data_IF_236871376188
#
_entry.id   IF_236871376188
#
_cell.length_a   1.000
_cell.length_b   1.000
_cell.length_c   1.000
_cell.angle_alpha   90.00
_cell.angle_beta   90.00
_cell.angle_gamma   90.00
#
_symmetry.space_group_name_H-M   'P 1'
#
loop_
_entity.id
_entity.type
_entity.pdbx_description
1 polymer ?
#
# COMPACT_ATOMS: atom_id res chain seq x y z
N UNK A 1 18.26 -2.26 -20.10
CA UNK A 1 19.90 -1.86 -20.54
C UNK A 1 19.25 -0.71 -21.44
N UNK A 2 18.01 -0.36 -22.28
CA UNK A 2 17.75 -0.06 -23.21
C UNK A 2 17.37 1.50 -22.51
N UNK A 3 18.20 2.38 -22.45
CA UNK A 3 17.72 3.69 -22.14
C UNK A 3 16.54 4.55 -22.73
N UNK A 4 16.52 4.49 -24.29
CA UNK A 4 14.80 4.96 -24.99
C UNK A 4 14.09 4.28 -24.28
N UNK A 5 14.33 3.14 -24.16
CA UNK A 5 13.06 2.50 -23.58
C UNK A 5 12.87 2.73 -21.95
N UNK A 6 13.51 2.53 -20.95
CA UNK A 6 13.64 3.15 -19.97
C UNK A 6 12.92 4.61 -20.09
N UNK A 7 13.01 5.62 -20.76
CA UNK A 7 12.55 6.96 -20.97
C UNK A 7 11.27 6.69 -21.33
N UNK A 8 10.66 6.09 -22.17
CA UNK A 8 9.56 5.37 -22.88
C UNK A 8 8.30 4.87 -21.67
N UNK A 9 8.60 4.53 -20.78
CA UNK A 9 8.16 3.75 -19.46
C UNK A 9 8.20 4.45 -18.60
N UNK A 10 9.14 5.53 -18.49
CA UNK A 10 8.75 6.52 -17.03
C UNK A 10 7.54 7.80 -17.81
N UNK A 11 7.38 8.03 -19.02
CA UNK A 11 6.55 8.86 -19.73
C UNK A 11 5.41 8.18 -19.45
N UNK A 12 5.30 6.90 -19.32
CA UNK A 12 4.08 5.94 -19.14
C UNK A 12 3.66 5.89 -17.75
N UNK A 13 4.71 5.60 -16.79
CA UNK A 13 4.40 5.75 -15.65
C UNK A 13 3.80 7.40 -15.13
N UNK A 14 4.67 8.62 -15.68
CA UNK A 14 4.00 9.87 -15.60
C UNK A 14 2.20 10.20 -15.82
N UNK A 15 2.12 9.39 -17.09
CA UNK A 15 0.95 9.70 -17.64
C UNK A 15 0.28 8.67 -17.00
N UNK A 16 -0.43 7.46 -16.44
CA UNK A 16 -0.79 6.90 -15.63
C UNK A 16 -0.68 7.30 -14.53
N UNK A 17 0.21 7.96 -13.27
CA UNK A 17 -0.26 8.82 -12.39
C UNK A 17 -1.01 9.85 -12.67
N UNK A 18 -0.82 10.87 -13.78
CA UNK A 18 -1.52 11.99 -13.72
C UNK A 18 -3.37 11.52 -13.95
N UNK A 19 -3.22 10.47 -14.50
CA UNK A 19 -4.92 10.19 -14.67
C UNK A 19 -5.22 9.98 -13.40
N UNK A 20 -4.56 8.23 -12.81
CA UNK A 20 -5.07 8.05 -11.66
C UNK A 20 -5.26 8.68 -10.15
N UNK A 21 -4.23 9.31 -10.11
CA UNK A 21 -4.11 10.00 -9.31
C UNK A 21 -2.86 9.59 -8.35
N UNK A 22 -2.85 8.22 -8.66
CA UNK A 22 -1.82 7.67 -7.80
C UNK A 22 -0.01 8.15 -7.94
N UNK A 23 0.76 8.49 -7.04
CA UNK A 23 2.22 8.96 -6.74
C UNK A 23 3.15 7.57 -6.88
N UNK A 24 4.12 8.05 -7.52
CA UNK A 24 5.43 6.93 -8.00
C UNK A 24 6.90 8.24 -7.78
N UNK A 25 7.68 6.70 -7.22
CA UNK A 25 8.86 7.51 -6.75
C UNK A 25 9.53 6.21 -7.78
N UNK A 26 10.25 6.49 -8.61
CA UNK A 26 10.85 5.47 -9.44
C UNK A 26 12.69 5.61 -9.55
N UNK A 27 13.33 4.48 -9.26
CA UNK A 27 14.30 4.35 -9.29
C UNK A 27 14.53 3.63 -10.57
N UNK A 28 15.82 3.70 -11.03
CA UNK A 28 16.13 3.64 -12.91
C UNK A 28 17.56 2.25 -12.27
N UNK A 29 17.55 1.63 -12.79
CA UNK A 29 18.51 0.22 -12.77
C UNK A 29 19.06 0.42 -14.42
N UNK A 30 20.27 -0.14 -14.79
CA UNK A 30 20.91 0.15 -15.94
C UNK A 30 21.03 -1.87 -16.57
N UNK A 31 21.24 -2.74 -15.24
CA UNK A 31 20.74 -4.01 -15.41
C UNK A 31 20.68 -4.68 -14.21
N UNK A 32 20.56 -5.84 -14.06
CA UNK A 32 19.77 -7.32 -13.06
C UNK A 32 20.77 -7.12 -12.36
N UNK A 33 22.39 -6.58 -12.23
CA UNK A 33 22.97 -7.19 -11.09
C UNK A 33 22.91 -5.77 -10.60
N UNK A 34 23.01 -4.81 -10.97
CA UNK A 34 22.59 -3.61 -9.87
C UNK A 34 21.26 -3.01 -9.06
N UNK A 35 20.21 -4.06 -9.49
CA UNK A 35 18.95 -4.32 -8.30
C UNK A 35 19.50 -5.39 -7.28
N UNK A 36 19.75 -6.59 -7.93
CA UNK A 36 19.59 -7.78 -7.25
C UNK A 36 21.08 -7.76 -6.36
N UNK A 37 21.77 -7.12 -6.34
CA UNK A 37 23.55 -7.22 -5.64
C UNK A 37 23.10 -6.60 -4.29
N UNK A 38 22.60 -7.07 -3.21
CA UNK A 38 22.32 -5.91 -1.89
C UNK A 38 20.83 -5.44 -2.00
N UNK A 39 20.11 -6.21 -2.64
CA UNK A 39 19.06 -5.62 -2.41
C UNK A 39 18.08 -5.80 -1.15
N UNK A 40 17.28 -4.25 -1.15
CA UNK A 40 16.80 -4.20 0.28
C UNK A 40 15.09 -4.32 -0.56
N UNK A 41 14.16 -4.88 0.27
CA UNK A 41 13.04 -5.42 0.63
C UNK A 41 11.89 -3.39 0.42
N UNK A 42 12.18 -2.65 -0.36
CA UNK A 42 11.99 -1.20 -0.33
C UNK A 42 11.16 -0.63 -1.82
N UNK A 43 11.07 -1.68 -2.59
CA UNK A 43 10.69 -1.91 -3.90
C UNK A 43 8.86 -1.95 -3.51
N UNK A 44 7.89 -1.74 -4.28
CA UNK A 44 6.99 -2.34 -4.58
C UNK A 44 6.35 -3.08 -5.23
N UNK A 45 6.88 -2.47 -6.75
CA UNK A 45 6.65 -2.75 -8.35
C UNK A 45 7.98 -2.83 -8.73
N UNK A 46 8.81 -4.01 -9.58
CA UNK A 46 9.68 -4.19 -10.19
C UNK A 46 9.55 -4.28 -11.79
N UNK A 47 9.60 -3.31 -12.61
CA UNK A 47 9.44 -3.51 -14.33
C UNK A 47 10.97 -3.93 -14.28
N UNK A 48 11.15 -4.97 -15.20
CA UNK A 48 12.36 -5.77 -15.41
C UNK A 48 12.39 -6.50 -17.08
N UNK A 49 13.99 -5.97 -17.71
CA UNK A 49 13.69 -6.70 -19.07
C UNK A 49 14.48 -8.04 -18.59
N UNK A 50 14.45 -9.00 -19.57
CA UNK A 50 14.89 -10.23 -19.30
C UNK A 50 16.34 -10.33 -20.26
N UNK A 51 16.24 -9.62 -21.15
CA UNK A 51 17.69 -9.58 -22.17
C UNK A 51 18.36 -8.12 -21.24
N UNK A 52 19.44 -8.45 -20.83
CA UNK A 52 20.27 -7.54 -19.99
C UNK A 52 21.44 -8.23 -20.30
N UNK A 53 22.82 -7.31 -19.97
CA UNK A 53 23.94 -7.65 -20.30
C UNK A 53 25.12 -8.71 -19.53
N UNK A 54 24.61 -8.20 -18.28
CA UNK A 54 25.83 -8.49 -17.28
C UNK A 54 24.81 -9.77 -16.19
N UNK A 55 23.28 -9.15 -15.93
CA UNK A 55 22.80 -10.48 -15.18
C UNK A 55 21.59 -10.34 -15.69
N UNK A 56 21.02 -11.79 -16.03
CA UNK A 56 19.69 -11.40 -16.95
C UNK A 56 18.49 -10.90 -15.91
N UNK A 57 17.45 -10.96 -16.21
CA UNK A 57 16.05 -10.85 -15.43
C UNK A 57 15.27 -11.77 -14.93
N UNK A 58 15.84 -13.09 -15.17
CA UNK A 58 15.19 -14.18 -14.52
C UNK A 58 16.29 -14.60 -13.43
N UNK A 59 17.84 -14.17 -13.72
CA UNK A 59 18.77 -14.21 -12.33
C UNK A 59 18.43 -13.41 -11.64
N UNK A 60 18.19 -12.15 -11.70
CA UNK A 60 18.09 -10.94 -10.64
C UNK A 60 16.50 -11.16 -10.23
N UNK A 61 15.24 -11.44 -10.55
CA UNK A 61 14.32 -11.99 -10.04
C UNK A 61 14.61 -12.92 -9.00
N UNK A 62 15.18 -14.59 -9.28
CA UNK A 62 15.37 -15.43 -8.22
C UNK A 62 16.52 -15.12 -7.42
N UNK A 63 17.34 -14.17 -7.02
CA UNK A 63 17.68 -13.27 -6.24
C UNK A 63 17.07 -12.24 -5.39
N UNK A 64 16.09 -11.43 -6.14
CA UNK A 64 15.32 -10.83 -4.89
C UNK A 64 14.46 -11.83 -4.83
N UNK A 65 14.01 -12.46 -5.26
CA UNK A 65 13.06 -13.50 -4.63
C UNK A 65 13.21 -14.51 -3.07
N UNK A 66 14.78 -14.37 -3.24
CA UNK A 66 15.66 -14.92 -1.95
C UNK A 66 15.06 -13.99 -0.54
N UNK A 67 15.39 -12.67 -1.05
CA UNK A 67 14.87 -11.38 0.08
C UNK A 67 13.73 -11.44 0.04
N UNK A 68 12.87 -10.92 -1.11
CA UNK A 68 11.51 -10.30 -0.85
C UNK A 68 10.38 -11.19 -2.13
N UNK A 69 9.81 -11.95 -0.83
CA UNK A 69 8.68 -12.73 -1.66
C UNK A 69 7.29 -11.88 -2.12
N UNK A 70 7.57 -10.95 -2.06
CA UNK A 70 6.14 -10.10 -1.65
C UNK A 70 6.13 -8.68 -2.70
N UNK A 71 7.51 -8.63 -3.30
CA UNK A 71 7.40 -7.11 -4.85
C UNK A 71 7.01 -7.99 -6.47
N UNK A 72 6.35 -6.81 -6.61
CA UNK A 72 5.75 -7.16 -7.53
C UNK A 72 6.58 -7.26 -9.08
N UNK A 73 6.37 -8.33 -9.53
CA UNK A 73 7.38 -8.18 -10.73
C UNK A 73 6.69 -8.17 -11.59
N UNK A 74 6.75 -7.89 -12.60
CA UNK A 74 6.47 -7.16 -14.03
C UNK A 74 7.90 -7.40 -15.15
N UNK A 75 7.90 -8.50 -15.94
CA UNK A 75 8.34 -8.30 -17.35
C UNK A 75 8.42 -7.74 -18.36
N UNK A 76 8.63 -7.03 -19.04
CA UNK A 76 9.07 -6.14 -20.26
C UNK A 76 10.12 -6.65 -21.35
N UNK A 77 10.12 -7.57 -21.95
CA UNK A 77 10.87 -7.65 -23.12
C UNK A 77 10.33 -8.29 -24.32
N UNK A 78 11.60 -8.58 -25.51
CA UNK A 78 11.41 -8.96 -26.55
C UNK A 78 11.08 -10.45 -26.73
N UNK A 79 11.54 -11.45 -25.59
CA UNK A 79 11.88 -12.95 -25.12
C UNK A 79 10.75 -14.00 -25.29
N UNK A 80 9.51 -14.00 -25.87
CA UNK A 80 8.69 -14.92 -25.16
C UNK A 80 8.49 -15.96 -24.61
N UNK A 81 9.73 -16.89 -25.09
CA UNK A 81 10.16 -17.95 -24.52
C UNK A 81 10.17 -18.37 -23.22
N UNK A 82 10.19 -16.89 -22.92
CA UNK A 82 10.55 -17.18 -20.78
C UNK A 82 9.18 -16.29 -20.31
N UNK A 83 7.95 -16.69 -21.21
CA UNK A 83 6.52 -16.48 -20.36
C UNK A 83 6.27 -17.56 -19.31
N UNK A 84 6.55 -18.63 -19.86
CA UNK A 84 6.64 -19.72 -18.96
C UNK A 84 7.52 -19.94 -17.70
N UNK A 85 8.46 -19.94 -17.67
CA UNK A 85 9.88 -19.48 -16.96
C UNK A 85 9.31 -18.38 -15.51
N UNK A 86 8.79 -17.28 -16.06
CA UNK A 86 8.19 -15.86 -14.93
C UNK A 86 7.46 -16.54 -14.11
N UNK A 87 6.52 -18.02 -13.95
CA UNK A 87 5.73 -18.69 -13.15
C UNK A 87 6.57 -19.39 -12.10
N UNK A 88 8.00 -19.36 -12.38
CA UNK A 88 9.17 -20.21 -10.77
C UNK A 88 9.62 -19.02 -10.74
N UNK A 89 9.07 -17.82 -10.65
CA UNK A 89 9.74 -16.27 -9.56
C UNK A 89 8.41 -15.68 -9.73
N UNK A 90 7.37 -16.02 -9.77
CA UNK A 90 5.66 -15.30 -9.03
C UNK A 90 5.85 -13.92 -9.86
N UNK A 91 5.71 -13.91 -10.96
CA UNK A 91 6.46 -12.53 -11.58
C UNK A 91 4.14 -12.37 -11.61
N UNK A 92 4.08 -10.96 -11.53
CA UNK A 92 2.39 -10.78 -11.93
C UNK A 92 2.17 -10.65 -13.62
N UNK A 93 3.11 -10.41 -14.06
CA UNK A 93 2.77 -10.55 -15.47
C UNK A 93 3.97 -10.49 -16.92
N UNK A 94 3.69 -11.13 -17.55
CA UNK A 94 4.80 -10.80 -18.30
C UNK A 94 4.41 -10.08 -20.16
N UNK A 95 5.14 -9.41 -20.54
CA UNK A 95 4.56 -8.13 -21.98
C UNK A 95 5.73 -8.25 -22.49
N UNK A 96 5.35 -8.55 -24.12
CA UNK A 96 6.23 -8.49 -25.34
C UNK A 96 6.56 -6.79 -25.41
N UNK A 97 7.26 -6.25 -25.63
CA UNK A 97 7.97 -5.14 -26.71
C UNK A 97 7.32 -5.29 -28.04
N UNK A 98 6.97 -4.52 -28.92
CA UNK A 98 6.75 -2.77 -28.02
C UNK A 98 5.59 -3.16 -27.42
N UNK A 99 5.39 -2.55 -26.47
CA UNK A 99 4.09 -2.03 -25.15
C UNK A 99 3.48 -1.10 -25.22
N UNK A 100 2.70 -0.65 -25.85
CA UNK A 100 1.77 0.39 -26.14
C UNK A 100 1.33 0.50 -24.40
N UNK A 101 0.57 2.35 -24.36
CA UNK A 101 0.64 2.82 -23.29
C UNK A 101 -0.76 1.87 -22.76
N UNK A 102 -1.44 1.54 -23.68
CA UNK A 102 -2.71 0.97 -23.19
C UNK A 102 -2.40 -0.10 -22.06
N UNK A 103 -1.77 -0.96 -22.71
CA UNK A 103 -1.00 -2.49 -22.55
C UNK A 103 -0.37 -2.27 -20.57
N UNK A 104 0.30 -1.45 -20.94
CA UNK A 104 1.05 -1.08 -19.58
C UNK A 104 0.45 -0.15 -18.91
N UNK A 105 -0.66 0.77 -19.14
CA UNK A 105 -1.68 1.13 -17.89
C UNK A 105 -2.48 0.20 -17.20
N UNK A 106 -2.77 -0.81 -17.86
CA UNK A 106 -3.73 -2.02 -17.26
C UNK A 106 -3.00 -2.86 -16.48
N UNK A 107 -1.50 -3.44 -16.89
CA UNK A 107 -1.03 -4.23 -16.40
C UNK A 107 -0.39 -3.16 -14.58
N UNK A 108 0.00 -1.93 -15.14
CA UNK A 108 0.23 -1.09 -13.87
C UNK A 108 -0.67 -0.95 -13.11
N UNK A 109 -2.13 -0.87 -13.52
CA UNK A 109 -2.91 -0.92 -12.35
C UNK A 109 -3.51 -1.88 -11.73
N UNK A 110 -3.14 -3.10 -11.86
CA UNK A 110 -3.55 -4.61 -11.79
C UNK A 110 -1.85 -4.86 -10.84
N UNK A 111 -0.55 -4.28 -11.07
CA UNK A 111 0.07 -4.24 -9.76
C UNK A 111 -0.32 -3.24 -8.70
N UNK A 112 -0.50 -1.86 -8.80
CA UNK A 112 -1.30 -0.86 -8.08
C UNK A 112 -2.44 -1.39 -7.20
N UNK A 113 -2.98 -1.87 -7.74
CA UNK A 113 -4.47 -3.25 -7.08
C UNK A 113 -3.69 -4.00 -6.01
N UNK A 114 -2.48 -4.50 -6.35
CA UNK A 114 -2.15 -5.74 -5.86
C UNK A 114 -1.52 -5.49 -4.81
N UNK A 115 -0.75 -4.14 -4.33
CA UNK A 115 -0.03 -3.28 -3.73
C UNK A 115 -1.01 -2.99 -2.88
N UNK A 116 -2.16 -2.25 -2.97
CA UNK A 116 -3.69 -1.46 -1.90
C UNK A 116 -4.10 -3.25 -1.77
N UNK A 117 -4.18 -4.15 -1.80
CA UNK A 117 -4.53 -5.42 -1.34
C UNK A 117 -4.19 -5.91 -0.67
N UNK A 118 -2.21 -5.45 -0.60
CA UNK A 118 -1.29 -6.26 0.21
C UNK A 118 -1.34 -5.00 1.96
N UNK A 119 -1.32 -3.93 1.21
CA UNK A 119 -1.07 -3.16 2.36
C UNK A 119 -2.69 -3.69 3.31
N UNK A 120 -3.93 -4.15 2.80
CA UNK A 120 -5.02 -3.87 3.31
C UNK A 120 -4.88 -4.87 5.03
N UNK A 121 -5.01 -4.49 6.13
CA UNK A 121 -5.66 -5.48 6.84
C UNK A 121 -7.00 -5.17 7.42
N UNK A 122 -7.17 -6.53 8.35
CA UNK A 122 -8.33 -6.61 8.72
C UNK A 122 -8.40 -7.06 10.00
N UNK A 123 -9.47 -6.68 10.66
CA UNK A 123 -9.73 -6.74 11.87
C UNK A 123 -11.08 -6.97 11.92
N UNK A 124 -11.34 -9.00 12.85
CA UNK A 124 -11.62 -9.81 12.96
C UNK A 124 -11.97 -9.14 14.44
N UNK A 125 -13.79 -8.71 14.96
CA UNK A 125 -14.60 -8.80 15.59
C UNK A 125 -15.44 -9.60 15.28
N UNK A 126 -16.30 -9.91 16.43
CA UNK A 126 -17.36 -10.64 17.04
C UNK A 126 -18.38 -9.97 17.08
N UNK A 127 -20.09 -9.22 16.39
CA UNK A 127 -20.97 -8.64 16.45
C UNK A 127 -22.04 -9.64 16.99
N UNK A 128 -22.58 -9.37 18.25
CA UNK A 128 -24.01 -10.36 17.86
C UNK A 128 -23.74 -11.60 18.33
N UNK A 129 -22.57 -12.55 17.69
CA UNK A 129 -22.50 -13.43 17.72
C UNK A 129 -22.25 -14.08 16.40
N UNK A 130 -22.01 -13.19 15.62
CA UNK A 130 -21.95 -13.57 14.16
C UNK A 130 -20.23 -12.71 13.87
N UNK A 131 -19.23 -13.37 13.12
CA UNK A 131 -18.10 -12.92 13.38
C UNK A 131 -18.12 -11.63 11.90
N UNK A 132 -17.56 -10.60 11.67
CA UNK A 132 -17.43 -9.61 10.94
C UNK A 132 -16.08 -9.52 10.86
N UNK A 133 -15.46 -9.50 8.82
CA UNK A 133 -13.96 -9.17 8.59
C UNK A 133 -14.16 -7.48 8.57
N UNK A 134 -13.27 -6.45 9.05
CA UNK A 134 -13.62 -5.45 8.79
C UNK A 134 -12.29 -5.24 8.20
N UNK A 135 -12.21 -4.41 6.68
CA UNK A 135 -11.11 -3.48 6.31
C UNK A 135 -10.49 -2.46 6.88
N UNK A 136 -8.89 -2.62 7.48
CA UNK A 136 -9.03 -1.68 8.39
C UNK A 136 -8.64 -0.15 8.07
N UNK A 137 -8.45 0.17 6.66
CA UNK A 137 -8.40 1.00 5.97
C UNK A 137 -10.03 1.43 5.97
N UNK A 138 -11.17 1.11 5.75
CA UNK A 138 -12.40 1.43 5.62
C UNK A 138 -13.11 1.77 6.88
N UNK A 139 -12.24 1.60 7.90
CA UNK A 139 -12.46 2.48 9.09
C UNK A 139 -12.20 3.80 9.51
N UNK A 140 -12.88 4.45 9.63
CA UNK A 140 -12.77 6.40 9.92
C UNK A 140 -12.27 5.94 11.42
N UNK A 141 -13.05 5.65 12.47
CA UNK A 141 -12.83 6.28 13.84
C UNK A 141 -13.43 4.86 14.22
N UNK A 142 -12.78 4.46 15.83
CA UNK A 142 -13.57 4.02 17.13
C UNK A 142 -13.81 4.41 18.37
N UNK A 143 -15.10 4.01 18.67
CA UNK A 143 -15.19 4.65 19.88
C UNK A 143 -15.89 3.78 20.89
N UNK A 144 -15.74 4.14 22.30
CA UNK A 144 -16.10 3.21 23.32
C UNK A 144 -17.40 3.86 23.87
N UNK A 145 -18.46 2.62 24.04
CA UNK A 145 -19.58 2.65 24.50
C UNK A 145 -20.28 2.03 25.16
N UNK A 146 -20.10 2.67 26.55
CA UNK A 146 -19.78 1.25 27.67
C UNK A 146 -18.89 0.11 27.49
N UNK A 147 -19.59 -0.72 27.39
CA UNK A 147 -19.04 -2.28 27.42
C UNK A 147 -18.45 -2.92 25.62
N UNK A 148 -18.97 -1.85 24.99
CA UNK A 148 -18.86 -2.17 23.43
C UNK A 148 -18.13 -0.83 23.03
N UNK A 149 -17.87 -1.58 21.50
CA UNK A 149 -16.83 -0.78 21.16
C UNK A 149 -17.66 -0.25 19.48
N UNK A 150 -17.84 1.29 18.76
CA UNK A 150 -18.78 1.48 17.85
C UNK A 150 -17.47 1.35 17.02
N UNK A 151 -17.72 0.58 15.60
CA UNK A 151 -16.47 0.94 14.56
C UNK A 151 -17.46 1.70 13.45
N UNK A 152 -16.90 3.17 13.36
CA UNK A 152 -17.44 4.00 12.50
C UNK A 152 -16.82 3.42 10.55
N UNK A 153 -17.72 3.13 9.73
CA UNK A 153 -16.81 2.31 8.87
C UNK A 153 -17.65 2.68 7.39
N UNK A 154 -16.94 2.90 5.96
CA UNK A 154 -17.69 3.20 4.75
C UNK A 154 -18.83 2.61 4.36
N UNK A 155 -19.15 1.18 5.19
CA UNK A 155 -20.53 0.57 4.73
C UNK A 155 -21.69 0.89 6.40
N UNK A 156 -20.81 1.79 7.11
CA UNK A 156 -21.90 1.64 8.50
C UNK A 156 -21.68 1.66 9.47
N UNK A 157 -22.16 1.66 10.35
CA UNK A 157 -21.57 1.44 12.10
C UNK A 157 -21.63 -0.33 12.57
N UNK A 158 -20.69 -0.69 13.11
CA UNK A 158 -20.59 -1.86 13.72
C UNK A 158 -20.27 -2.11 15.28
N UNK A 159 -21.07 -2.43 15.55
CA UNK A 159 -21.27 -2.11 17.18
C UNK A 159 -20.60 -3.84 18.17
N UNK A 160 -19.69 -3.99 18.53
CA UNK A 160 -19.59 -5.48 19.12
C UNK A 160 -18.30 -4.98 20.43
N UNK A 161 -19.08 -6.34 21.82
CA UNK A 161 -17.96 -5.89 22.72
C UNK A 161 -16.72 -6.14 22.37
N UNK A 162 -15.76 -5.04 22.86
CA UNK A 162 -14.23 -5.58 23.50
C UNK A 162 -13.48 -4.17 24.10
N UNK A 163 -12.06 -4.30 23.97
CA UNK A 163 -11.87 -3.59 24.46
C UNK A 163 -10.74 -2.49 23.53
N UNK A 164 -10.57 -1.11 23.87
CA UNK A 164 -10.11 -0.47 22.78
C UNK A 164 -8.74 -0.42 23.16
N UNK A 165 -8.07 -0.73 24.30
CA UNK A 165 -6.66 -1.02 24.04
C UNK A 165 -6.16 -2.69 23.49
N UNK A 166 -7.08 -3.67 23.32
CA UNK A 166 -6.81 -4.72 22.78
C UNK A 166 -6.74 -4.02 21.50
N UNK A 167 -7.66 -3.00 20.89
CA UNK A 167 -7.80 -3.26 19.33
C UNK A 167 -6.88 -2.24 19.03
N UNK A 168 -6.41 -1.42 19.56
CA UNK A 168 -5.30 -0.54 19.28
C UNK A 168 -3.82 -1.44 19.25
N UNK A 169 -4.01 -2.02 19.87
CA UNK A 169 -2.65 -2.84 19.74
C UNK A 169 -3.09 -4.13 18.43
N UNK A 170 -3.90 -4.16 18.09
CA UNK A 170 -3.93 -5.17 16.55
C UNK A 170 -4.02 -4.17 15.60
N UNK A 171 -4.27 -2.88 15.88
CA UNK A 171 -4.23 -2.09 14.63
C UNK A 171 -2.73 -1.21 15.01
N UNK A 172 -2.09 -1.72 15.43
CA UNK A 172 -0.66 -0.77 15.87
C UNK A 172 -0.01 -0.99 14.66
N UNK A 173 -0.20 -2.23 13.53
CA UNK A 173 0.59 -1.99 11.98
C UNK A 173 -0.19 -0.74 11.23
N UNK A 174 -1.20 -0.30 11.25
CA UNK A 174 -2.25 0.65 10.99
C UNK A 174 -2.36 1.91 11.24
N UNK A 175 -2.38 3.02 10.19
CA UNK A 175 -2.45 3.98 10.52
C UNK A 175 -3.45 4.77 11.69
N UNK A 176 -3.53 4.46 12.34
CA UNK A 176 -4.69 4.71 13.68
C UNK A 176 -3.80 5.14 15.09
N UNK A 177 -4.53 6.30 15.86
CA UNK A 177 -3.86 7.04 16.49
C UNK A 177 -5.22 7.48 17.86
N UNK A 178 -4.99 7.22 19.42
CA UNK A 178 -5.71 6.65 20.00
C UNK A 178 -5.44 8.49 20.83
N UNK A 179 -6.66 9.46 20.31
CA UNK A 179 -7.27 10.73 20.64
C UNK A 179 -7.65 11.15 21.81
N UNK A 180 -8.34 9.85 22.44
CA UNK A 180 -8.51 9.89 23.62
C UNK A 180 -8.72 8.85 24.46
N UNK A 181 -9.04 8.82 25.93
CA UNK A 181 -9.45 7.10 26.51
C UNK A 181 -10.60 6.42 26.14
N UNK A 182 -11.30 6.82 25.14
CA UNK A 182 -12.47 6.07 24.35
C UNK A 182 -12.51 6.19 22.78
N UNK A 183 -11.61 6.80 22.24
CA UNK A 183 -11.69 7.17 21.02
C UNK A 183 -10.32 6.53 20.16
N UNK A 184 -10.41 5.79 19.28
CA UNK A 184 -9.17 5.62 18.07
C UNK A 184 -9.51 6.25 16.70
N UNK A 185 -8.68 6.93 15.89
CA UNK A 185 -8.88 7.24 14.69
C UNK A 185 -7.74 7.13 13.45
N UNK A 186 -8.30 6.78 12.75
CA UNK A 186 -7.40 6.29 11.12
C UNK A 186 -6.60 7.86 10.83
N UNK A 187 -5.67 7.83 10.87
CA UNK A 187 -5.04 9.23 10.46
C UNK A 187 -5.49 9.40 9.10
N UNK A 188 -5.61 8.47 7.94
CA UNK A 188 -5.72 8.57 6.44
C UNK A 188 -7.20 8.92 6.22
N UNK A 189 -8.31 9.05 7.40
CA UNK A 189 -9.29 9.93 7.41
C UNK A 189 -9.53 11.18 7.85
N UNK A 190 -8.01 11.63 8.51
CA UNK A 190 -8.87 13.01 8.51
C UNK A 190 -8.52 13.85 7.82
N UNK A 191 -10.08 15.06 8.05
CA UNK A 191 -9.54 15.87 7.01
C UNK A 191 -8.83 17.31 7.57
N UNK A 192 -9.17 17.37 8.70
CA UNK A 192 -8.66 18.63 9.31
C UNK A 192 -9.03 18.72 10.55
N UNK A 193 -8.15 19.10 11.17
CA UNK A 193 -8.17 20.56 12.65
C UNK A 193 -9.27 21.08 12.75
N UNK A 194 -10.81 20.99 13.98
CA UNK A 194 -11.25 22.00 13.94
C UNK A 194 -11.41 22.83 15.81
N UNK A 195 -10.39 23.93 15.84
CA UNK A 195 -10.50 24.33 17.67
C UNK A 195 -9.77 22.68 18.01
N UNK A 196 -10.28 22.08 19.10
CA UNK A 196 -9.67 21.32 19.54
C UNK A 196 -9.89 19.64 19.53
N UNK A 197 -10.97 19.74 18.31
CA UNK A 197 -11.35 18.45 17.72
C UNK A 197 -10.74 18.22 16.80
N UNK A 198 -10.17 16.86 16.28
CA UNK A 198 -10.36 15.98 14.48
C UNK A 198 -11.71 15.84 13.73
N UNK A 199 -11.54 16.76 13.02
CA UNK A 199 -12.61 16.48 11.96
C UNK A 199 -12.45 15.23 11.05
N UNK A 200 -13.51 13.54 11.17
CA UNK A 200 -13.07 12.43 10.79
C UNK A 200 -13.89 12.27 9.56
N UNK A 201 -13.51 12.42 8.54
CA UNK A 201 -15.01 11.54 7.45
C UNK A 201 -16.07 12.93 7.72
N UNK A 202 -15.83 13.60 7.71
CA UNK A 202 -17.07 15.13 8.30
C UNK A 202 -17.46 14.96 9.50
N UNK A 203 -17.04 14.21 10.39
CA UNK A 203 -17.40 14.37 11.79
C UNK A 203 -16.50 14.89 12.91
N UNK A 204 -16.71 15.29 13.47
CA UNK A 204 -16.21 15.73 15.02
C UNK A 204 -16.12 14.79 16.00
N UNK A 205 -14.41 14.76 16.04
CA UNK A 205 -13.82 13.31 16.96
C UNK A 205 -13.15 14.43 18.49
N UNK A 206 -13.62 14.50 19.06
CA UNK A 206 -12.86 15.34 20.40
C UNK A 206 -11.69 14.87 20.59
N UNK A 207 -10.54 15.73 21.02
CA UNK A 207 -9.05 14.98 21.03
C UNK A 207 -8.92 15.77 22.42
N UNK A 208 -8.19 14.84 23.62
CA UNK A 208 -7.79 15.26 24.43
C UNK A 208 -6.42 16.10 24.80
N UNK A 209 -6.84 17.64 25.19
CA UNK A 209 -5.48 18.38 24.84
C UNK A 209 -4.45 18.01 24.92
N UNK A 210 -4.15 17.36 26.46
CA UNK A 210 -2.92 16.60 26.40
C UNK A 210 -1.85 15.94 25.39
N UNK A 211 -2.81 15.08 24.39
CA UNK A 211 -2.69 13.92 23.20
C UNK A 211 -2.25 15.55 22.18
N UNK A 212 -2.91 16.47 22.25
CA UNK A 212 -2.81 17.39 20.52
C UNK A 212 -1.75 16.90 19.79
N UNK A 213 -0.73 17.77 20.75
CA UNK A 213 0.91 17.71 20.24
C UNK A 213 1.32 16.42 19.59
N UNK A 214 1.13 15.21 20.08
CA UNK A 214 1.52 13.71 19.71
C UNK A 214 1.03 13.72 18.39
N UNK A 215 -0.90 13.73 18.82
CA UNK A 215 -1.47 13.95 17.14
C UNK A 215 -1.12 14.40 16.20
N UNK A 216 -0.86 15.69 16.29
CA UNK A 216 -0.27 16.35 15.28
C UNK A 216 1.07 16.22 14.66
N UNK A 217 2.16 15.74 15.42
CA UNK A 217 3.65 14.87 14.83
C UNK A 217 2.76 13.57 14.09
N UNK A 218 1.89 12.86 14.70
CA UNK A 218 1.37 11.34 14.28
C UNK A 218 1.00 11.74 12.87
N UNK A 219 0.11 13.05 12.59
CA UNK A 219 -0.77 13.19 11.15
C UNK A 219 0.47 14.33 10.17
N UNK A 220 1.30 14.60 10.80
CA UNK A 220 2.51 14.71 9.95
C UNK A 220 3.27 14.14 9.45
N UNK A 221 3.96 13.06 10.12
CA UNK A 221 4.68 12.24 10.38
C UNK A 221 3.94 10.90 8.93
N UNK A 222 2.65 10.99 9.15
CA UNK A 222 1.60 10.30 8.00
C UNK A 222 1.57 10.67 6.80
N UNK A 223 1.39 12.17 7.03
CA UNK A 223 1.63 12.84 5.48
C UNK A 223 2.74 12.88 4.79
N UNK A 224 4.09 12.73 5.29
CA UNK A 224 5.28 12.70 5.19
C UNK A 224 5.81 11.50 4.77
N UNK A 225 5.29 10.26 5.78
CA UNK A 225 5.30 9.24 5.45
C UNK A 225 5.09 7.95 4.47
N UNK A 226 3.58 8.60 4.10
CA UNK A 226 2.74 8.16 3.03
C UNK A 226 3.05 8.33 1.44
N UNK A 227 4.89 9.03 1.82
CA UNK A 227 5.23 9.17 0.07
C UNK A 227 6.14 8.12 -0.59
#
# INVERSE_FOLDING_TARGET
DDELYRSQLREYIDKYSAVSGEKFTVTEFSDGDEIALGYKAVYDIILMDIEMKFMDGMMAAEEIRKVDTEVIIIFITNSPQYAIKGYAVDALDYVLKPVSYYAFSQRLGRAVERVARRARHFLQINAHGTAHKLDTSAIYWIENCGHDLVFHTAEGEVTAPGSMTETEEKLAQDSYFRVNKGCLVNLEHVDRMDGEDAVVHGDRVPLARARRKAFLDALNDYINGAG
#
